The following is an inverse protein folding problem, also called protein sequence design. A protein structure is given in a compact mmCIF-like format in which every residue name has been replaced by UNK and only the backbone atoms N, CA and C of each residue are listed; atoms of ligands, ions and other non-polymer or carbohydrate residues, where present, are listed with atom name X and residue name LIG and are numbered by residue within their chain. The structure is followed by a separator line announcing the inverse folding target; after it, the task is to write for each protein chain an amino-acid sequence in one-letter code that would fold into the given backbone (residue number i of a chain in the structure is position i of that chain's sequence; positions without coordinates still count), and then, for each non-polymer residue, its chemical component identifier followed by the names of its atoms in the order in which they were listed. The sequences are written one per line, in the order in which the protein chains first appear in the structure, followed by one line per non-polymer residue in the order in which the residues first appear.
data_IF_153892246231
#
_entry.id   IF_153892246231
#
_cell.length_a   1.000
_cell.length_b   1.000
_cell.length_c   1.000
_cell.angle_alpha   90.00
_cell.angle_beta   90.00
_cell.angle_gamma   90.00
#
_symmetry.space_group_name_H-M   'P 1'
#
loop_
_entity.id
_entity.type
_entity.pdbx_description
1 polymer ?
#
# COMPACT_ATOMS: atom_id res chain seq x y z
N UNK A 1 -31.67 -40.42 -51.70
CA UNK A 1 -32.46 -38.99 -50.25
C UNK A 1 -31.19 -38.89 -48.93
N UNK A 2 -30.61 -37.83 -48.79
CA UNK A 2 -31.01 -36.65 -49.82
C UNK A 2 -30.29 -35.67 -49.43
N UNK A 3 -29.88 -34.97 -50.69
CA UNK A 3 -28.68 -33.47 -50.78
C UNK A 3 -29.49 -32.71 -50.27
N UNK A 4 -28.62 -31.54 -49.75
CA UNK A 4 -28.53 -30.38 -50.41
C UNK A 4 -27.29 -29.54 -49.56
N UNK A 5 -26.26 -28.64 -50.57
CA UNK A 5 -25.96 -27.75 -50.78
C UNK A 5 -26.14 -26.97 -49.85
N UNK A 6 -25.58 -25.89 -49.32
CA UNK A 6 -25.79 -24.39 -49.23
C UNK A 6 -24.44 -23.45 -49.69
N UNK A 7 -24.63 -22.66 -50.78
CA UNK A 7 -23.96 -22.14 -51.68
C UNK A 7 -25.12 -20.59 -51.24
N UNK A 8 -24.02 -19.08 -51.15
CA UNK A 8 -24.39 -17.94 -51.28
C UNK A 8 -25.27 -17.53 -52.66
N UNK A 9 -26.19 -16.96 -52.45
CA UNK A 9 -26.44 -16.03 -53.75
C UNK A 9 -26.50 -14.40 -53.81
N UNK A 10 -25.37 -13.70 -54.40
CA UNK A 10 -25.76 -12.58 -54.44
C UNK A 10 -26.51 -11.84 -55.07
N UNK A 11 -27.47 -10.73 -54.13
CA UNK A 11 -28.40 -10.06 -54.97
C UNK A 11 -27.53 -8.43 -54.97
N UNK A 12 -27.45 -7.98 -56.91
CA UNK A 12 -26.96 -6.66 -57.11
C UNK A 12 -28.39 -6.21 -56.88
N UNK A 13 -29.09 -4.76 -56.43
CA UNK A 13 -29.94 -3.87 -56.68
C UNK A 13 -29.71 -3.02 -56.45
N UNK A 14 -29.25 -1.89 -57.59
CA UNK A 14 -29.99 -0.63 -57.53
C UNK A 14 -29.23 0.77 -57.12
N UNK A 15 -28.14 1.43 -57.68
CA UNK A 15 -28.23 2.81 -56.98
C UNK A 15 -29.19 3.77 -57.61
N UNK A 16 -29.44 4.42 -56.53
CA UNK A 16 -30.79 5.59 -56.43
C UNK A 16 -29.92 6.64 -56.13
N UNK A 17 -29.47 7.42 -57.41
CA UNK A 17 -29.31 8.88 -56.74
C UNK A 17 -30.54 10.20 -56.70
N UNK A 18 -29.90 10.55 -54.93
CA UNK A 18 -30.89 11.46 -54.67
C UNK A 18 -30.25 13.11 -55.05
N UNK A 19 -30.90 13.17 -55.91
CA UNK A 19 -30.49 14.97 -56.18
C UNK A 19 -31.40 15.84 -54.86
N UNK A 20 -30.46 16.76 -54.33
CA UNK A 20 -30.00 17.58 -53.22
C UNK A 20 -30.52 18.86 -53.77
N UNK A 21 -32.09 19.63 -53.62
CA UNK A 21 -32.42 20.53 -53.92
C UNK A 21 -31.55 21.62 -53.02
N UNK A 22 -30.49 22.42 -52.74
CA UNK A 22 -30.36 23.05 -51.47
C UNK A 22 -31.07 24.54 -51.72
N UNK A 23 -31.92 24.35 -50.78
CA UNK A 23 -32.90 26.07 -51.03
C UNK A 23 -31.74 26.33 -49.60
N UNK A 24 -30.76 27.71 -50.19
CA UNK A 24 -29.88 28.51 -49.57
C UNK A 24 -30.55 29.25 -48.54
N UNK A 25 -30.97 29.25 -47.36
CA UNK A 25 -31.65 30.17 -46.17
C UNK A 25 -29.76 31.17 -45.59
N UNK A 26 -29.66 32.17 -46.04
CA UNK A 26 -28.59 32.88 -45.45
C UNK A 26 -29.05 33.15 -44.21
N UNK A 27 -28.52 32.66 -43.22
CA UNK A 27 -27.86 33.20 -42.53
C UNK A 27 -27.25 34.16 -42.29
N UNK A 28 -28.06 35.57 -41.22
CA UNK A 28 -27.10 36.69 -41.88
C UNK A 28 -25.83 36.43 -40.16
N UNK A 29 -24.95 37.07 -40.78
CA UNK A 29 -23.36 36.76 -40.34
C UNK A 29 -23.71 37.28 -38.48
N UNK A 30 -24.14 37.90 -37.91
CA UNK A 30 -25.13 38.33 -36.93
C UNK A 30 -25.22 37.94 -35.59
N UNK A 31 -26.35 36.56 -36.13
CA UNK A 31 -26.93 36.11 -35.82
C UNK A 31 -26.44 34.57 -35.28
N UNK A 32 -25.55 34.43 -35.78
CA UNK A 32 -24.53 33.03 -35.59
C UNK A 32 -23.26 33.25 -34.34
N UNK A 33 -23.34 34.54 -34.45
CA UNK A 33 -21.95 35.06 -33.40
C UNK A 33 -23.00 35.46 -31.82
N UNK A 34 -24.05 35.65 -31.75
CA UNK A 34 -25.17 35.90 -30.98
C UNK A 34 -25.69 34.62 -30.15
N UNK A 35 -25.21 33.40 -31.29
CA UNK A 35 -26.04 32.50 -30.56
C UNK A 35 -24.65 31.40 -30.21
N UNK A 36 -23.54 31.95 -30.25
CA UNK A 36 -22.31 31.30 -30.12
C UNK A 36 -22.18 31.95 -28.91
N UNK A 37 -22.38 33.55 -28.49
CA UNK A 37 -22.01 34.09 -27.26
C UNK A 37 -22.61 33.55 -26.13
N UNK A 38 -24.07 33.23 -26.37
CA UNK A 38 -24.98 32.67 -25.56
C UNK A 38 -24.75 31.17 -24.73
N UNK A 39 -24.17 30.25 -25.88
CA UNK A 39 -23.25 29.12 -25.48
C UNK A 39 -22.79 29.28 -24.49
N UNK A 40 -21.47 29.86 -24.98
CA UNK A 40 -20.53 30.28 -24.26
C UNK A 40 -20.68 31.06 -22.61
N UNK A 41 -21.59 32.00 -22.84
CA UNK A 41 -22.09 32.11 -21.16
C UNK A 41 -22.59 31.32 -20.18
N UNK A 42 -23.62 30.80 -20.83
CA UNK A 42 -24.27 29.68 -20.21
C UNK A 42 -24.13 28.72 -20.12
N UNK A 43 -22.97 28.42 -20.90
CA UNK A 43 -21.98 26.80 -20.06
C UNK A 43 -20.86 27.60 -19.15
N UNK A 44 -20.12 28.91 -19.21
CA UNK A 44 -19.14 28.79 -17.99
C UNK A 44 -20.05 29.15 -16.65
N UNK A 45 -21.22 30.09 -16.80
CA UNK A 45 -22.23 29.90 -15.79
C UNK A 45 -22.57 28.62 -15.00
N UNK A 46 -22.75 27.51 -15.90
CA UNK A 46 -23.23 26.55 -15.48
C UNK A 46 -22.07 25.66 -14.78
N UNK A 47 -21.25 26.22 -15.28
CA UNK A 47 -19.60 25.44 -15.05
C UNK A 47 -19.35 25.62 -12.79
N UNK A 48 -19.94 27.34 -13.08
CA UNK A 48 -19.58 27.85 -11.73
C UNK A 48 -20.52 27.55 -10.65
N UNK A 49 -21.85 26.88 -11.29
CA UNK A 49 -22.80 26.87 -10.02
C UNK A 49 -22.63 25.10 -9.89
N UNK A 50 -22.30 24.24 -10.72
CA UNK A 50 -21.45 22.98 -10.34
C UNK A 50 -20.22 22.92 -9.38
N UNK A 51 -19.31 23.89 -9.70
CA UNK A 51 -18.28 24.29 -8.48
C UNK A 51 -18.07 24.30 -6.95
N UNK A 52 -19.37 25.11 -7.08
CA UNK A 52 -19.40 25.24 -5.28
C UNK A 52 -20.79 24.48 -4.50
N UNK A 53 -21.00 23.47 -5.33
CA UNK A 53 -21.33 21.99 -4.74
C UNK A 53 -20.59 20.62 -4.18
N UNK A 54 -19.00 21.29 -4.66
CA UNK A 54 -18.14 20.67 -4.27
C UNK A 54 -17.47 21.02 -3.61
N UNK A 55 -17.73 22.43 -2.27
CA UNK A 55 -16.51 22.20 -1.36
C UNK A 55 -18.17 22.05 -0.10
N UNK A 56 -17.37 20.91 0.46
CA UNK A 56 -17.56 20.82 2.15
C UNK A 56 -17.38 19.34 2.41
N UNK A 57 -16.61 18.70 3.34
CA UNK A 57 -16.54 18.04 4.38
C UNK A 57 -16.20 16.72 3.84
N UNK A 58 -14.94 16.69 4.74
CA UNK A 58 -14.78 14.71 5.56
C UNK A 58 -15.53 13.91 4.19
N UNK A 59 -14.77 13.02 3.62
CA UNK A 59 -15.53 12.11 3.14
C UNK A 59 -14.68 10.67 2.91
N UNK A 60 -13.87 10.76 4.26
CA UNK A 60 -13.19 9.33 4.40
C UNK A 60 -13.84 8.47 5.46
N UNK A 61 -15.33 8.05 5.81
CA UNK A 61 -15.95 7.17 6.77
C UNK A 61 -16.96 6.56 6.70
N UNK A 62 -17.22 6.17 5.32
CA UNK A 62 -18.90 5.91 4.71
C UNK A 62 -18.58 5.07 3.79
N UNK A 63 -17.83 4.23 3.18
CA UNK A 63 -17.50 3.61 2.10
C UNK A 63 -17.04 2.20 1.76
N UNK A 64 -17.12 1.40 3.27
CA UNK A 64 -16.90 0.11 3.63
C UNK A 64 -18.55 -0.86 4.23
N UNK A 65 -19.34 -0.41 3.44
CA UNK A 65 -21.12 -1.02 3.95
C UNK A 65 -21.05 -1.61 2.20
N UNK A 66 -20.76 -3.31 2.58
CA UNK A 66 -21.32 -4.18 1.96
C UNK A 66 -20.96 -4.46 0.43
N UNK A 67 -20.29 -3.87 -0.20
CA UNK A 67 -19.92 -4.50 -1.41
C UNK A 67 -19.96 -6.28 -1.26
N UNK A 68 -20.62 -7.23 -2.21
CA UNK A 68 -21.28 -8.50 -1.78
C UNK A 68 -20.18 -8.89 -2.98
N UNK A 69 -18.74 -9.14 -2.49
CA UNK A 69 -17.63 -9.73 -3.48
C UNK A 69 -18.28 -11.24 -4.18
N UNK A 70 -18.08 -11.21 -5.33
CA UNK A 70 -17.83 -12.83 -5.79
C UNK A 70 -16.78 -13.22 -5.71
N UNK A 71 -16.18 -13.78 -4.72
CA UNK A 71 -15.17 -14.44 -4.30
C UNK A 71 -14.25 -15.40 -5.76
N UNK A 72 -13.61 -15.96 -6.21
CA UNK A 72 -12.87 -16.45 -7.00
C UNK A 72 -12.58 -17.50 -6.20
N UNK A 73 -12.15 -18.75 -6.62
CA UNK A 73 -11.81 -20.25 -5.87
C UNK A 73 -10.57 -19.79 -5.68
N UNK A 74 -9.98 -20.08 -4.38
CA UNK A 74 -8.83 -19.86 -4.06
C UNK A 74 -7.62 -20.98 -4.41
N UNK A 75 -6.31 -20.59 -4.12
CA UNK A 75 -5.21 -21.99 -4.46
C UNK A 75 -5.25 -22.58 -3.10
N UNK A 76 -4.32 -23.88 -3.13
CA UNK A 76 -3.94 -24.41 -2.09
C UNK A 76 -3.35 -23.14 -0.91
N UNK A 77 -2.73 -22.57 -1.17
CA UNK A 77 -2.10 -21.51 -0.04
C UNK A 77 -3.09 -20.16 -0.49
N UNK A 78 -3.75 -19.98 -0.94
CA UNK A 78 -4.85 -18.47 -1.21
C UNK A 78 -5.53 -18.35 -0.13
N UNK A 79 -6.07 -16.96 0.08
CA UNK A 79 -6.92 -17.00 1.12
C UNK A 79 -8.70 -17.33 0.32
N UNK A 80 -9.36 -17.91 1.21
CA UNK A 80 -11.00 -18.07 0.73
C UNK A 80 -11.56 -16.80 1.18
N UNK A 81 -11.10 -15.53 1.47
CA UNK A 81 -12.11 -14.52 2.01
C UNK A 81 -10.90 -13.11 2.28
N UNK A 82 -12.18 -12.01 1.86
CA UNK A 82 -11.51 -10.43 1.55
C UNK A 82 -10.68 -10.17 2.82
N UNK A 83 -9.46 -9.76 2.96
CA UNK A 83 -8.83 -9.34 3.79
C UNK A 83 -8.25 -7.50 3.40
N UNK A 84 -8.75 -6.58 4.03
CA UNK A 84 -9.03 -4.98 3.98
C UNK A 84 -7.65 -4.83 4.82
N UNK A 85 -6.26 -4.33 4.51
CA UNK A 85 -5.85 -3.72 5.27
C UNK A 85 -5.11 -2.49 4.58
N UNK A 86 -5.69 -1.02 5.58
CA UNK A 86 -5.75 0.46 4.92
C UNK A 86 -3.96 0.38 5.35
N UNK A 87 -3.42 1.35 4.41
CA UNK A 87 -2.24 2.01 4.40
C UNK A 87 -2.01 3.28 3.82
N UNK A 88 -0.95 4.12 3.81
CA UNK A 88 -0.68 5.47 3.54
C UNK A 88 1.00 5.04 3.03
N UNK A 89 1.05 5.94 2.07
CA UNK A 89 2.58 5.83 1.41
C UNK A 89 3.16 6.88 1.90
N UNK A 90 4.01 7.05 2.64
CA UNK A 90 4.81 8.13 3.72
C UNK A 90 6.12 8.34 2.68
N UNK A 91 6.74 7.31 2.21
CA UNK A 91 7.86 7.88 0.87
C UNK A 91 8.26 7.03 -0.33
N UNK A 92 8.42 6.68 -1.25
CA UNK A 92 9.14 6.01 -2.36
C UNK A 92 10.55 6.24 -2.37
N UNK A 93 11.31 6.85 -2.26
CA UNK A 93 12.47 6.42 -2.01
C UNK A 93 13.25 7.42 -0.59
N UNK A 94 12.98 6.01 0.11
CA UNK A 94 12.82 4.94 0.36
C UNK A 94 11.43 4.52 -0.01
N UNK A 95 10.87 3.52 -0.37
CA UNK A 95 10.26 2.65 -0.44
C UNK A 95 9.31 2.76 1.69
N UNK A 96 8.73 3.42 1.84
CA UNK A 96 7.57 3.57 3.52
C UNK A 96 6.41 3.70 2.84
N UNK A 97 5.98 2.74 4.24
CA UNK A 97 4.24 2.76 4.45
C UNK A 97 4.03 3.09 5.40
N UNK A 98 2.96 3.54 5.62
CA UNK A 98 2.29 3.29 7.55
C UNK A 98 1.03 2.56 7.23
N UNK A 99 0.82 2.00 8.33
CA UNK A 99 -0.25 0.67 8.45
C UNK A 99 -0.87 1.29 9.72
N UNK A 100 -2.24 2.05 10.03
CA UNK A 100 -2.63 2.29 10.87
C UNK A 100 -3.35 1.40 11.88
N UNK A 101 -3.35 1.50 13.21
CA UNK A 101 -3.94 0.43 13.56
C UNK A 101 -3.36 -0.90 13.28
N UNK A 102 -2.43 -1.68 12.95
CA UNK A 102 -1.91 -2.54 12.33
C UNK A 102 -2.39 -3.60 13.70
N UNK A 103 -1.74 -3.75 14.78
CA UNK A 103 -1.83 -4.50 15.96
C UNK A 103 -2.92 -3.90 16.84
N UNK A 104 -3.85 -4.90 17.35
CA UNK A 104 -4.68 -4.37 18.40
C UNK A 104 -3.86 -4.01 19.55
N UNK A 105 -4.66 -3.28 20.58
CA UNK A 105 -4.16 -3.09 21.63
C UNK A 105 -3.83 -4.39 22.59
N UNK A 106 -4.38 -4.89 22.63
CA UNK A 106 -4.99 -6.56 22.93
C UNK A 106 -3.67 -7.04 22.41
N UNK A 107 -3.10 -7.08 21.76
CA UNK A 107 -2.12 -8.76 20.90
C UNK A 107 -0.71 -7.30 21.01
N UNK A 108 -0.49 -6.41 21.07
CA UNK A 108 0.65 -5.62 21.61
C UNK A 108 0.91 -5.38 22.89
N UNK A 109 -0.21 -5.69 24.02
CA UNK A 109 0.46 -6.09 25.36
C UNK A 109 0.46 -7.40 25.67
N UNK A 110 0.13 -8.21 25.04
CA UNK A 110 -0.14 -9.44 24.76
C UNK A 110 1.79 -9.75 24.71
N UNK A 111 1.70 -9.37 23.69
CA UNK A 111 3.70 -9.49 22.89
C UNK A 111 4.34 -8.84 24.12
N UNK A 112 4.22 -7.95 24.30
CA UNK A 112 4.85 -7.04 25.39
C UNK A 112 5.03 -7.89 26.49
N UNK A 113 3.97 -8.66 27.20
CA UNK A 113 3.90 -9.45 28.22
C UNK A 113 5.04 -10.83 28.62
N UNK A 114 4.64 -11.62 26.99
CA UNK A 114 5.58 -12.36 26.29
C UNK A 114 7.02 -12.46 26.21
N UNK A 115 7.33 -10.71 26.06
CA UNK A 115 8.82 -10.59 25.92
C UNK A 115 9.21 -10.30 27.65
N UNK A 116 8.84 -9.66 27.75
CA UNK A 116 9.12 -8.81 29.40
C UNK A 116 10.24 -9.72 30.23
N UNK A 117 10.25 -11.17 30.54
CA UNK A 117 10.62 -12.16 31.28
C UNK A 117 12.21 -12.29 30.79
N UNK A 118 12.36 -12.29 29.43
CA UNK A 118 13.55 -12.56 28.55
C UNK A 118 14.09 -11.41 27.97
N UNK A 119 13.89 -9.97 28.16
CA UNK A 119 14.84 -9.09 27.93
C UNK A 119 16.11 -8.88 28.37
N UNK A 120 17.08 -8.77 27.81
CA UNK A 120 18.34 -8.47 27.89
C UNK A 120 19.45 -7.09 27.00
N UNK A 121 20.29 -6.55 27.84
CA UNK A 121 20.45 -5.74 26.62
C UNK A 121 20.73 -6.34 25.10
N UNK A 122 20.77 -5.47 24.04
CA UNK A 122 20.74 -5.49 22.77
C UNK A 122 22.19 -6.00 22.28
N UNK A 123 22.07 -6.79 21.31
CA UNK A 123 22.96 -7.12 20.49
C UNK A 123 23.32 -6.60 19.15
N UNK A 124 24.25 -6.14 18.64
CA UNK A 124 24.87 -5.91 17.46
C UNK A 124 25.24 -7.06 16.30
N UNK A 125 25.20 -6.94 15.76
CA UNK A 125 25.88 -7.91 14.05
C UNK A 125 27.32 -7.70 14.15
N UNK A 126 28.31 -8.48 14.35
CA UNK A 126 29.72 -8.19 14.28
C UNK A 126 30.23 -7.44 13.20
N UNK A 127 31.02 -6.89 13.02
CA UNK A 127 32.01 -6.79 11.49
C UNK A 127 33.19 -7.56 11.43
N UNK A 128 33.40 -7.69 10.16
CA UNK A 128 34.15 -8.54 10.03
C UNK A 128 35.99 -7.71 11.08
N UNK A 129 36.20 -8.88 11.83
CA UNK A 129 37.47 -8.37 12.54
C UNK A 129 36.88 -7.92 13.62
N UNK A 130 35.81 -7.62 13.91
CA UNK A 130 35.53 -7.10 15.61
C UNK A 130 34.95 -8.44 16.44
N UNK A 131 35.48 -8.35 17.70
CA UNK A 131 35.35 -9.23 18.67
C UNK A 131 34.30 -8.91 19.82
N UNK A 132 33.77 -7.34 19.90
CA UNK A 132 32.92 -7.09 20.68
C UNK A 132 31.84 -5.70 19.77
N UNK A 133 30.83 -5.74 20.04
CA UNK A 133 30.20 -4.56 19.89
C UNK A 133 29.88 -3.22 20.39
N UNK A 134 30.02 -1.90 19.72
CA UNK A 134 29.98 -0.67 20.50
C UNK A 134 28.62 -0.85 21.07
N UNK A 135 28.60 -0.38 22.53
CA UNK A 135 27.35 0.00 23.42
C UNK A 135 26.93 1.34 23.25
N UNK A 136 27.62 2.10 22.69
CA UNK A 136 26.69 3.31 22.54
C UNK A 136 25.86 3.35 21.42
N UNK A 137 25.99 2.92 20.73
CA UNK A 137 25.53 3.02 19.45
C UNK A 137 23.75 2.64 18.96
N UNK A 138 23.54 1.27 20.32
CA UNK A 138 22.15 0.64 20.38
C UNK A 138 22.12 0.61 21.59
N UNK A 139 21.35 1.24 22.94
CA UNK A 139 21.25 0.80 24.45
C UNK A 139 19.94 0.02 24.34
N UNK A 140 18.91 -0.19 23.84
CA UNK A 140 17.93 -0.37 23.93
C UNK A 140 17.96 -2.20 24.89
N UNK A 141 16.91 -2.56 25.34
CA UNK A 141 16.91 -3.77 25.91
C UNK A 141 15.97 -4.57 24.77
N UNK A 142 16.35 -5.81 24.51
CA UNK A 142 15.48 -6.57 23.31
C UNK A 142 15.42 -8.17 23.59
N UNK A 143 14.73 -8.78 22.84
CA UNK A 143 14.22 -10.59 22.88
C UNK A 143 13.97 -10.77 21.34
N UNK A 144 14.42 -12.14 20.87
CA UNK A 144 13.87 -13.04 19.93
C UNK A 144 12.35 -13.26 20.65
N UNK A 145 11.49 -13.23 19.91
CA UNK A 145 10.23 -14.33 19.92
C UNK A 145 9.77 -14.99 18.32
N UNK A 146 9.94 -16.54 19.03
CA UNK A 146 9.37 -17.01 17.50
C UNK A 146 7.42 -17.38 17.49
N UNK A 147 7.40 -17.65 16.66
CA UNK A 147 5.34 -18.25 16.65
C UNK A 147 4.99 -19.49 17.59
N UNK A 148 6.23 -20.74 17.66
CA UNK A 148 6.17 -21.48 18.32
C UNK A 148 6.81 -21.31 19.65
N UNK A 149 6.83 -19.83 20.28
CA UNK A 149 6.55 -19.22 21.68
C UNK A 149 5.37 -18.43 22.44
N UNK A 150 4.47 -18.52 20.97
CA UNK A 150 3.36 -18.05 21.77
C UNK A 150 2.03 -19.29 21.32
N UNK A 151 1.48 -20.18 22.52
CA UNK A 151 0.48 -20.62 22.31
C UNK A 151 -1.15 -20.46 21.40
N UNK A 152 -1.13 -19.10 21.71
CA UNK A 152 -2.01 -18.20 22.08
C UNK A 152 -2.35 -17.96 20.44
N UNK A 153 -1.46 -18.15 19.85
CA UNK A 153 -1.26 -17.66 18.34
C UNK A 153 -1.35 -16.10 17.76
N UNK A 154 -1.37 -15.42 18.51
CA UNK A 154 -1.29 -13.73 18.00
C UNK A 154 -0.34 -13.43 17.28
N UNK A 155 1.52 -13.93 18.14
CA UNK A 155 2.55 -13.71 16.75
C UNK A 155 2.06 -14.34 15.08
N UNK A 156 1.48 -15.53 15.17
CA UNK A 156 0.81 -16.02 13.92
C UNK A 156 0.02 -15.39 13.14
N UNK A 157 -0.86 -14.90 13.89
CA UNK A 157 -1.84 -14.07 13.45
C UNK A 157 -0.97 -12.60 12.64
N UNK A 158 -0.35 -11.87 13.78
CA UNK A 158 0.54 -10.73 13.45
C UNK A 158 1.33 -11.14 11.58
N UNK A 159 2.28 -12.47 11.48
CA UNK A 159 2.79 -12.63 10.84
C UNK A 159 1.89 -12.51 9.90
N UNK A 160 0.82 -13.40 9.91
CA UNK A 160 0.12 -13.81 8.49
C UNK A 160 -0.38 -12.47 7.93
N UNK A 161 -0.81 -11.27 8.73
CA UNK A 161 -1.03 -10.12 8.51
C UNK A 161 -0.28 -9.31 7.42
N UNK A 162 1.15 -9.69 8.47
CA UNK A 162 2.47 -8.85 7.38
C UNK A 162 2.51 -9.39 6.40
N UNK A 163 2.51 -10.91 5.89
CA UNK A 163 2.63 -11.79 4.80
C UNK A 163 1.32 -10.83 4.15
N UNK A 164 0.16 -10.78 3.96
CA UNK A 164 -1.04 -10.26 3.72
C UNK A 164 -0.16 -8.52 2.88
N UNK A 165 0.47 -7.83 4.02
CA UNK A 165 0.60 -6.34 3.65
C UNK A 165 1.97 -6.32 2.78
N UNK A 166 2.82 -7.31 2.82
CA UNK A 166 3.98 -6.83 1.14
C UNK A 166 4.10 -8.23 0.57
N UNK A 167 3.56 -8.99 0.73
CA UNK A 167 3.26 -10.13 -0.21
C UNK A 167 4.45 -10.87 -0.06
N UNK A 168 5.22 -11.07 0.57
CA UNK A 168 6.46 -11.92 1.63
C UNK A 168 5.97 -13.01 1.56
N UNK A 169 6.64 -14.31 1.10
CA UNK A 169 5.78 -15.68 2.24
C UNK A 169 6.88 -15.69 3.60
N UNK A 170 6.05 -15.68 4.70
CA UNK A 170 6.20 -16.13 6.21
C UNK A 170 7.75 -16.98 6.08
N UNK A 171 8.04 -17.83 5.08
CA UNK A 171 9.19 -18.54 5.00
C UNK A 171 10.35 -18.00 5.22
N UNK A 172 10.30 -16.49 4.36
CA UNK A 172 11.63 -15.57 4.84
C UNK A 172 11.62 -15.07 5.87
N UNK A 173 11.06 -14.97 6.97
CA UNK A 173 10.58 -14.12 8.14
C UNK A 173 12.04 -14.60 8.77
N UNK A 174 12.55 -13.85 9.77
CA UNK A 174 13.45 -13.62 10.91
C UNK A 174 12.56 -13.65 11.89
N UNK A 175 12.50 -14.63 13.08
CA UNK A 175 11.76 -14.03 14.46
C UNK A 175 11.59 -13.07 14.64
N UNK A 176 10.90 -12.43 15.32
CA UNK A 176 10.37 -11.03 16.10
C UNK A 176 11.73 -11.01 17.18
N UNK A 177 12.13 -9.30 16.37
CA UNK A 177 12.87 -9.27 17.23
C UNK A 177 12.16 -7.87 18.03
N UNK A 178 11.76 -8.41 19.13
CA UNK A 178 10.83 -7.13 20.51
C UNK A 178 12.08 -6.43 21.18
N UNK A 179 11.58 -5.03 20.99
CA UNK A 179 12.79 -4.32 21.69
C UNK A 179 12.31 -3.00 22.36
N UNK A 180 12.62 -2.61 23.41
CA UNK A 180 12.14 -1.78 24.58
C UNK A 180 13.27 -0.55 24.90
N UNK A 181 13.12 0.61 24.92
CA UNK A 181 13.67 1.65 24.91
C UNK A 181 13.33 2.41 25.97
N UNK A 182 14.49 2.42 27.05
CA UNK A 182 13.69 3.40 28.06
C UNK A 182 13.90 5.22 28.08
N UNK A 183 13.68 5.90 28.65
CA UNK A 183 14.03 6.97 28.20
C UNK A 183 15.56 7.39 28.18
N UNK A 184 15.85 8.02 27.22
CA UNK A 184 17.31 8.56 26.73
C UNK A 184 18.14 7.37 26.23
N UNK A 185 17.29 6.24 25.68
CA UNK A 185 17.86 5.39 25.05
C UNK A 185 17.83 5.63 23.65
N UNK A 186 18.18 4.98 22.56
CA UNK A 186 18.33 4.96 20.95
C UNK A 186 19.10 3.86 20.27
N UNK A 187 18.95 4.10 18.73
CA UNK A 187 19.74 3.50 18.17
C UNK A 187 20.12 4.28 17.38
N UNK A 188 21.36 4.67 16.76
CA UNK A 188 22.04 5.38 15.65
C UNK A 188 21.21 4.70 14.63
N UNK A 189 21.50 5.56 13.18
CA UNK A 189 20.84 5.14 12.03
C UNK A 189 22.05 3.98 11.58
N UNK A 190 20.96 3.15 10.56
CA UNK A 190 22.03 2.34 10.70
C UNK A 190 20.88 1.70 8.99
N UNK A 191 21.72 0.56 8.28
CA UNK A 191 21.27 -0.27 7.55
C UNK A 191 20.48 -1.72 8.11
N UNK A 192 19.64 -2.28 7.80
CA UNK A 192 18.81 -3.20 8.24
C UNK A 192 19.49 -4.38 7.46
N UNK A 193 20.10 -4.12 6.16
CA UNK A 193 20.86 -5.15 4.89
C UNK A 193 22.61 -4.92 5.87
N UNK A 194 22.86 -5.90 5.29
CA UNK A 194 23.96 -6.38 5.79
C UNK A 194 25.35 -6.38 4.46
N UNK A 195 26.17 -5.11 4.39
CA UNK A 195 26.90 -4.48 2.66
C UNK A 195 28.19 -5.75 2.80
N UNK A 196 28.06 -6.23 2.09
CA UNK A 196 29.33 -7.06 1.70
C UNK A 196 30.74 -6.30 2.11
N UNK A 197 30.81 -5.16 2.26
CA UNK A 197 32.36 -4.66 2.23
C UNK A 197 32.45 -4.70 3.96
N UNK A 198 31.17 -4.33 4.94
CA UNK A 198 31.39 -4.79 6.19
C UNK A 198 31.22 -6.08 6.73
N UNK A 199 30.10 -7.02 6.22
CA UNK A 199 30.02 -8.12 6.90
C UNK A 199 30.47 -9.27 5.96
N UNK A 200 31.18 -9.15 4.52
CA UNK A 200 31.54 -10.01 3.74
C UNK A 200 30.14 -10.89 2.85
N UNK A 201 30.66 -11.48 2.02
CA UNK A 201 29.58 -12.24 1.03
C UNK A 201 28.19 -12.94 2.58
N UNK A 202 26.82 -12.34 1.98
CA UNK A 202 25.81 -12.88 2.38
C UNK A 202 25.35 -13.89 1.58
N UNK A 203 24.83 -15.01 2.33
CA UNK A 203 24.13 -16.28 1.55
C UNK A 203 22.49 -15.69 1.43
N UNK A 204 21.80 -14.85 2.46
CA UNK A 204 20.63 -14.44 2.21
C UNK A 204 20.64 -12.74 2.69
N UNK A 205 20.08 -12.09 2.11
CA UNK A 205 19.89 -10.15 2.90
C UNK A 205 18.48 -9.93 2.51
N UNK A 206 17.75 -9.12 4.00
CA UNK A 206 16.97 -8.66 4.11
C UNK A 206 16.43 -7.58 3.11
N UNK A 207 15.44 -7.53 2.76
CA UNK A 207 14.63 -6.72 1.40
C UNK A 207 13.79 -6.00 1.66
N UNK A 208 13.37 -6.27 2.86
CA UNK A 208 11.75 -5.30 3.87
C UNK A 208 12.36 -5.25 4.99
N UNK A 209 11.75 -4.36 6.08
CA UNK A 209 11.72 -4.37 7.22
C UNK A 209 10.03 -4.01 7.89
N UNK A 210 9.36 -4.28 8.82
CA UNK A 210 8.30 -4.04 9.08
C UNK A 210 8.26 -4.07 10.22
N UNK A 211 8.10 -2.57 10.91
CA UNK A 211 8.24 -2.22 12.57
C UNK A 211 6.65 -1.84 13.11
N UNK A 212 6.57 -2.86 14.05
CA UNK A 212 5.22 -2.55 15.02
C UNK A 212 5.43 -1.79 16.31
N UNK A 213 4.45 -0.86 16.04
CA UNK A 213 5.27 -0.08 17.52
C UNK A 213 3.59 -0.74 18.43
N UNK A 214 4.02 -0.90 19.98
CA UNK A 214 3.84 -1.43 21.10
C UNK A 214 2.92 -0.36 22.01
N UNK A 215 3.41 0.74 22.08
CA UNK A 215 3.21 1.74 22.88
C UNK A 215 3.34 2.99 22.03
N UNK A 216 2.35 4.00 22.49
CA UNK A 216 2.80 5.51 22.85
C UNK A 216 3.63 5.87 23.19
N UNK A 217 4.64 6.71 22.75
CA UNK A 217 5.65 7.73 23.23
C UNK A 217 6.12 9.11 22.85
N UNK A 218 6.61 9.97 23.82
CA UNK A 218 7.18 11.22 23.60
C UNK A 218 8.35 11.03 23.02
N UNK A 219 8.66 11.50 21.57
CA UNK A 219 10.42 10.97 21.29
C UNK A 219 10.25 9.58 20.28
N UNK A 220 11.24 9.23 20.39
CA UNK A 220 11.47 7.26 19.62
C UNK A 220 10.92 7.53 18.56
N UNK A 221 10.74 8.15 17.49
CA UNK A 221 10.59 8.52 15.91
C UNK A 221 11.59 7.44 15.43
N UNK A 222 11.16 6.90 14.57
CA UNK A 222 12.17 6.28 13.26
C UNK A 222 12.22 7.20 12.21
N UNK A 223 13.68 7.51 12.37
CA UNK A 223 13.70 8.86 11.25
C UNK A 223 14.60 7.90 10.33
N UNK A 224 14.18 8.55 8.87
CA UNK A 224 14.95 8.45 7.87
C UNK A 224 15.69 9.76 7.11
N UNK A 225 17.50 9.58 7.82
CA UNK A 225 18.02 11.14 7.19
C UNK A 225 18.33 11.14 5.87
N UNK A 226 18.44 10.47 5.19
CA UNK A 226 18.41 10.15 3.46
C UNK A 226 17.75 10.49 2.53
N UNK A 227 16.06 10.64 3.06
CA UNK A 227 15.16 10.69 2.69
C UNK A 227 14.90 11.41 1.40
N UNK A 228 15.76 13.05 1.58
CA UNK A 228 15.89 14.17 0.50
C UNK A 228 17.36 14.61 -0.01
N UNK A 229 18.16 13.41 -0.63
CA UNK A 229 19.13 13.89 -0.59
C UNK A 229 19.40 13.55 -2.56
N UNK A 230 18.31 13.86 -2.90
CA UNK A 230 18.32 14.10 -4.61
C UNK A 230 17.05 14.73 -4.67
N UNK A 231 17.20 16.16 -4.68
CA UNK A 231 16.33 17.31 -5.46
C UNK A 231 18.01 17.89 -6.13
#
# INVERSE_FOLDING_TARGET
MSTSDYTPKAKAKGRAYWHWNTTKTKLDFPAVIVFCCFFFVFGFLFSSLRSQVSGVRQRGRQLLNSVEYELMGHGKTGDDSISVIPFQVISWRPRAFYFPKFATPEQCQHIINLAKPNLAPSKLALRKGESEYPQDVRTSMGTFLSVSDDPTGVLDAIEEKIAKATKLPRTHYEHFNVLRYELGQKYDSHLDAFPVEQYGPQKSQRVATFLVYMSEVEGGETAFPFESRMG
#
